data_IF_578187580499
#
_entry.id   IF_578187580499
#
_cell.length_a   1.000
_cell.length_b   1.000
_cell.length_c   1.000
_cell.angle_alpha   90.00
_cell.angle_beta   90.00
_cell.angle_gamma   90.00
#
_symmetry.space_group_name_H-M   'P 1'
#
loop_
_entity.id
_entity.type
_entity.pdbx_description
1 polymer ?
#
# COMPACT_ATOMS: atom_id res chain seq x y z
N UNK A 1 4.30 4.27 -21.67
CA UNK A 1 5.43 3.34 -20.85
C UNK A 1 6.08 4.48 -19.86
N UNK A 2 5.21 3.76 -18.35
CA UNK A 2 6.10 4.79 -17.43
C UNK A 2 7.53 4.95 -17.38
N UNK A 3 7.44 5.53 -16.09
CA UNK A 3 9.00 5.72 -16.09
C UNK A 3 9.67 5.23 -14.91
N UNK A 4 10.61 4.39 -14.62
CA UNK A 4 11.06 3.21 -13.94
C UNK A 4 12.04 3.76 -12.22
N UNK A 5 11.32 3.50 -11.15
CA UNK A 5 12.48 4.00 -10.42
C UNK A 5 13.07 3.37 -9.98
N UNK A 6 14.67 3.77 -9.31
CA UNK A 6 15.66 2.75 -9.20
C UNK A 6 15.30 2.18 -7.97
N UNK A 7 15.33 0.88 -8.19
CA UNK A 7 14.91 -0.22 -6.70
C UNK A 7 16.17 -0.02 -5.59
N UNK A 8 15.58 0.08 -4.61
CA UNK A 8 16.69 -0.01 -3.43
C UNK A 8 16.17 -0.18 -2.21
N UNK A 9 16.12 -1.60 -1.85
CA UNK A 9 15.55 -2.15 -0.40
C UNK A 9 16.61 -1.45 0.63
N UNK A 10 17.67 -0.78 0.42
CA UNK A 10 18.46 0.00 1.70
C UNK A 10 18.20 1.47 1.83
N UNK A 11 17.55 2.10 0.78
CA UNK A 11 17.26 3.41 0.98
C UNK A 11 17.21 3.60 2.24
N UNK A 12 17.13 4.76 2.74
CA UNK A 12 17.08 5.96 3.84
C UNK A 12 15.69 6.05 4.23
N UNK A 13 14.86 6.62 5.30
CA UNK A 13 13.69 6.11 5.27
C UNK A 13 13.36 7.81 5.81
N UNK A 14 12.32 8.94 5.56
CA UNK A 14 12.37 10.12 6.34
C UNK A 14 11.50 9.81 7.34
N UNK A 15 11.90 10.47 8.70
CA UNK A 15 11.14 10.47 9.98
C UNK A 15 10.52 11.48 10.51
N UNK A 16 9.77 11.93 11.04
CA UNK A 16 9.56 13.59 11.89
C UNK A 16 9.50 13.17 13.42
N UNK A 17 9.77 13.62 14.37
CA UNK A 17 9.64 13.40 15.94
C UNK A 17 8.21 14.50 15.56
N UNK A 18 7.54 13.95 16.65
CA UNK A 18 6.30 14.83 16.84
C UNK A 18 6.24 15.17 18.35
N UNK A 19 7.16 15.47 18.84
CA UNK A 19 7.03 16.14 20.19
C UNK A 19 8.35 17.63 19.42
N UNK A 20 9.25 17.30 18.91
CA UNK A 20 10.55 18.29 18.95
C UNK A 20 10.25 18.83 17.01
N UNK A 21 9.64 18.04 16.36
CA UNK A 21 9.64 18.50 14.84
C UNK A 21 11.07 18.16 13.94
N UNK A 22 11.95 17.46 14.79
CA UNK A 22 13.23 17.06 14.33
C UNK A 22 13.02 16.11 12.88
N UNK A 23 13.24 16.41 11.74
CA UNK A 23 13.21 15.66 10.75
C UNK A 23 14.53 15.31 10.17
N UNK A 24 14.83 14.17 10.18
CA UNK A 24 16.16 13.15 9.55
C UNK A 24 15.69 11.80 8.72
N UNK A 25 16.81 11.55 7.65
CA UNK A 25 16.76 10.29 6.86
C UNK A 25 17.50 9.53 8.10
N UNK A 26 17.05 8.09 8.03
CA UNK A 26 17.50 7.22 8.92
C UNK A 26 17.78 5.92 8.42
N UNK A 27 18.79 5.02 8.62
CA UNK A 27 18.62 3.66 7.98
C UNK A 27 17.86 2.50 8.67
N UNK A 28 18.06 1.31 8.05
CA UNK A 28 17.43 0.64 8.68
C UNK A 28 17.51 0.00 10.34
N UNK A 29 18.90 -0.50 10.55
CA UNK A 29 19.40 -0.76 11.47
C UNK A 29 18.89 0.29 12.54
N UNK A 30 19.33 1.96 12.94
CA UNK A 30 18.79 2.75 13.43
C UNK A 30 16.82 2.60 13.66
N UNK A 31 16.34 2.16 12.52
CA UNK A 31 14.30 2.26 12.66
C UNK A 31 14.37 0.85 13.82
N UNK A 32 15.45 0.34 13.30
CA UNK A 32 15.02 -1.03 14.46
C UNK A 32 15.15 -0.85 15.32
N UNK A 33 16.75 -0.39 15.96
CA UNK A 33 16.74 -0.11 17.77
C UNK A 33 15.62 0.69 18.15
N UNK A 34 15.24 2.03 17.07
CA UNK A 34 14.45 2.88 17.56
C UNK A 34 12.63 1.97 18.07
N UNK A 35 12.37 1.08 17.09
CA UNK A 35 11.35 0.29 17.43
C UNK A 35 11.25 -0.51 18.61
N UNK A 36 12.28 -1.14 19.07
CA UNK A 36 12.75 -2.03 20.03
C UNK A 36 12.97 -0.45 20.99
N UNK A 37 12.87 0.51 21.60
CA UNK A 37 12.94 1.34 22.31
C UNK A 37 14.58 1.44 22.61
N UNK A 38 15.73 1.02 22.08
CA UNK A 38 16.80 0.84 22.58
C UNK A 38 17.69 2.69 22.39
N UNK A 39 16.75 3.29 21.60
CA UNK A 39 17.21 4.37 21.27
C UNK A 39 16.21 5.47 20.77
N UNK A 40 16.01 7.25 20.91
CA UNK A 40 15.42 7.80 20.85
C UNK A 40 15.74 8.90 19.60
N UNK A 41 14.78 10.09 20.11
CA UNK A 41 14.95 11.05 18.78
C UNK A 41 16.10 11.50 18.80
N UNK A 42 17.00 11.64 17.85
CA UNK A 42 18.40 12.61 18.28
C UNK A 42 17.76 13.48 18.75
N UNK A 43 16.87 14.55 18.66
CA UNK A 43 17.19 16.06 19.35
C UNK A 43 16.58 16.05 20.30
N UNK A 44 15.83 15.42 21.41
CA UNK A 44 14.97 15.47 22.05
C UNK A 44 14.86 14.34 23.11
N UNK A 45 15.26 12.81 22.50
CA UNK A 45 15.45 11.61 23.07
C UNK A 45 14.16 10.94 23.73
N UNK A 46 13.11 11.49 22.96
CA UNK A 46 11.96 10.26 23.22
C UNK A 46 12.20 9.41 22.27
N UNK A 47 11.13 8.13 23.15
CA UNK A 47 11.67 7.00 22.29
C UNK A 47 10.30 6.55 21.53
N UNK A 48 10.12 5.23 21.10
CA UNK A 48 8.91 4.65 20.17
C UNK A 48 7.77 4.54 21.16
N UNK A 49 7.52 4.23 22.09
CA UNK A 49 6.90 4.15 22.78
C UNK A 49 6.14 5.28 23.53
N UNK A 50 6.64 6.60 23.60
CA UNK A 50 6.12 8.05 23.36
C UNK A 50 5.05 8.71 22.90
N UNK A 51 3.73 9.02 23.18
CA UNK A 51 2.47 9.35 22.49
C UNK A 51 2.77 10.33 20.58
N UNK A 52 4.15 11.56 21.12
CA UNK A 52 4.30 11.87 19.75
C UNK A 52 5.74 11.41 19.67
N UNK A 53 5.94 10.43 19.75
CA UNK A 53 7.20 9.33 19.11
C UNK A 53 6.91 9.85 17.23
N UNK A 54 8.57 9.72 16.92
CA UNK A 54 8.55 9.69 15.41
C UNK A 54 7.55 8.99 14.70
N UNK A 55 7.29 9.52 13.25
CA UNK A 55 6.55 9.03 12.67
C UNK A 55 6.93 9.07 10.84
N UNK A 56 6.83 8.07 9.78
CA UNK A 56 7.15 8.11 8.92
C UNK A 56 6.54 9.28 8.22
N UNK A 57 7.94 10.18 6.85
CA UNK A 57 7.28 10.88 6.41
C UNK A 57 7.58 11.04 4.97
N UNK A 58 7.32 11.61 3.79
CA UNK A 58 7.92 11.19 2.44
C UNK A 58 8.96 12.04 2.43
N UNK A 59 9.74 12.01 1.06
CA UNK A 59 11.21 12.55 0.76
C UNK A 59 9.97 13.72 -0.25
N UNK A 60 10.37 14.49 0.26
CA UNK A 60 9.71 16.11 -0.75
C UNK A 60 9.84 15.91 -2.09
N UNK A 61 11.29 15.35 -2.38
CA UNK A 61 12.16 15.54 -3.82
C UNK A 61 11.42 14.27 -4.65
N UNK A 62 11.06 13.24 -4.39
CA UNK A 62 10.20 12.11 -5.05
C UNK A 62 8.97 12.25 -5.41
N UNK A 63 9.53 12.07 -7.60
CA UNK A 63 8.21 12.42 -8.10
C UNK A 63 7.26 11.63 -8.16
N UNK A 64 6.44 11.38 -7.24
CA UNK A 64 5.29 11.17 -6.35
C UNK A 64 4.33 11.93 -6.00
N UNK A 65 5.71 13.09 -5.48
CA UNK A 65 4.82 14.25 -5.05
C UNK A 65 4.12 14.99 -5.53
N UNK A 66 4.87 15.32 -6.40
CA UNK A 66 3.65 16.14 -7.93
C UNK A 66 2.67 15.16 -8.42
N UNK A 67 1.74 15.90 -8.03
CA UNK A 67 0.33 15.39 -8.64
C UNK A 67 0.27 14.92 -10.14
N UNK A 68 0.72 15.85 -10.87
CA UNK A 68 0.60 16.21 -12.23
C UNK A 68 1.23 14.66 -13.43
N UNK A 69 2.47 14.53 -12.32
CA UNK A 69 3.58 13.79 -12.65
C UNK A 69 3.73 11.99 -12.10
N UNK A 70 2.57 11.90 -11.21
CA UNK A 70 1.91 10.47 -11.34
C UNK A 70 1.96 9.41 -12.17
N UNK A 71 1.33 9.66 -13.04
CA UNK A 71 1.04 9.02 -14.51
C UNK A 71 2.26 8.96 -15.11
N UNK A 72 3.13 9.13 -14.94
CA UNK A 72 5.10 9.07 -15.64
C UNK A 72 5.51 8.03 -14.94
N UNK A 73 4.56 7.72 -13.87
CA UNK A 73 5.66 6.46 -13.09
C UNK A 73 4.93 5.19 -13.29
N UNK A 74 6.01 3.96 -13.38
CA UNK A 74 5.26 2.89 -13.20
C UNK A 74 5.02 2.38 -11.69
N UNK A 75 4.14 2.18 -11.47
CA UNK A 75 3.70 0.86 -10.10
C UNK A 75 3.16 -0.08 -10.14
N UNK A 76 3.77 -0.77 -8.73
CA UNK A 76 3.58 -1.97 -8.40
C UNK A 76 2.35 -2.58 -7.81
N UNK A 77 2.36 -3.62 -8.04
CA UNK A 77 1.16 -4.64 -6.79
C UNK A 77 1.38 -6.21 -6.71
N UNK A 78 1.86 -6.78 -5.99
CA UNK A 78 1.74 -8.27 -5.63
C UNK A 78 -0.02 -8.50 -4.99
N UNK A 79 -0.30 -10.00 -6.82
CA UNK A 79 -1.98 -10.48 -5.71
C UNK A 79 -1.68 -12.34 -6.48
N UNK A 80 -2.37 -12.69 -4.98
CA UNK A 80 -2.66 -13.88 -6.01
C UNK A 80 -3.57 -14.42 -7.07
N UNK A 81 -4.28 -13.65 -7.34
CA UNK A 81 -5.31 -13.38 -8.47
C UNK A 81 -4.36 -13.19 -9.67
N UNK A 82 -4.64 -14.05 -10.43
CA UNK A 82 -3.83 -14.07 -11.68
C UNK A 82 -4.55 -13.11 -12.81
N UNK A 83 -5.60 -12.52 -12.33
CA UNK A 83 -5.99 -11.88 -13.46
C UNK A 83 -6.55 -10.27 -13.16
N UNK A 84 -5.84 -9.91 -12.03
CA UNK A 84 -5.99 -8.62 -11.49
C UNK A 84 -5.45 -7.40 -12.18
N UNK A 85 -6.34 -6.52 -11.64
CA UNK A 85 -7.50 -6.41 -11.35
C UNK A 85 -8.36 -7.00 -12.26
N UNK A 86 -9.93 -6.62 -11.38
CA UNK A 86 -11.03 -7.68 -12.00
C UNK A 86 -11.90 -7.04 -12.36
N UNK A 87 -12.97 -6.10 -13.39
CA UNK A 87 -14.50 -5.38 -12.88
C UNK A 87 -15.32 -6.89 -12.48
N UNK A 88 -14.72 -7.81 -12.53
CA UNK A 88 -16.31 -9.09 -12.28
C UNK A 88 -15.07 -10.20 -11.38
N UNK A 89 -14.82 -8.99 -10.65
CA UNK A 89 -14.22 -9.90 -9.09
C UNK A 89 -15.32 -10.52 -7.90
N UNK A 90 -15.23 -11.37 -7.72
CA UNK A 90 -15.77 -11.90 -7.25
C UNK A 90 -15.40 -11.97 -5.82
N UNK A 91 -15.80 -11.51 -4.59
CA UNK A 91 -15.44 -10.83 -3.49
C UNK A 91 -15.26 -12.88 -2.29
N UNK A 92 -16.26 -13.42 -2.80
CA UNK A 92 -16.60 -14.96 -2.57
C UNK A 92 -15.33 -15.69 -2.91
N UNK A 93 -14.47 -15.46 -3.94
CA UNK A 93 -13.68 -16.21 -4.80
C UNK A 93 -12.05 -16.59 -4.00
N UNK A 94 -12.21 -16.00 -3.39
CA UNK A 94 -10.66 -15.69 -2.34
C UNK A 94 -10.62 -16.16 -0.82
N UNK A 95 -11.84 -17.14 -0.58
CA UNK A 95 -12.30 -17.59 0.56
C UNK A 95 -12.50 -19.29 0.59
N UNK A 96 -11.53 -20.18 0.58
CA UNK A 96 -11.94 -21.67 0.99
C UNK A 96 -13.52 -21.81 1.16
N UNK A 97 -13.61 -22.81 0.17
CA UNK A 97 -15.48 -23.57 0.15
C UNK A 97 -15.77 -23.08 0.96
N UNK A 98 -15.54 -24.15 1.96
CA UNK A 98 -16.29 -24.12 3.31
C UNK A 98 -16.08 -23.13 3.99
N UNK A 99 -15.73 -21.80 4.22
CA UNK A 99 -16.12 -20.29 4.54
C UNK A 99 -17.24 -19.53 3.66
N UNK A 100 -16.87 -20.26 2.07
CA UNK A 100 -17.85 -19.46 1.33
C UNK A 100 -19.48 -20.29 1.55
N UNK A 101 -19.57 -21.21 2.00
CA UNK A 101 -20.52 -21.81 2.39
C UNK A 101 -20.82 -21.19 3.47
N UNK A 102 -20.23 -21.50 4.34
CA UNK A 102 -20.77 -20.61 5.68
C UNK A 102 -21.04 -19.12 5.78
N UNK A 103 -20.52 -18.36 4.99
CA UNK A 103 -20.84 -16.59 4.54
C UNK A 103 -21.95 -16.59 4.15
N UNK A 104 -22.23 -17.66 3.19
CA UNK A 104 -23.80 -17.53 2.24
C UNK A 104 -24.82 -18.10 3.18
N UNK A 105 -24.62 -19.10 4.28
CA UNK A 105 -25.52 -19.65 5.08
C UNK A 105 -25.68 -18.28 6.33
N UNK A 106 -24.96 -17.99 6.69
CA UNK A 106 -25.48 -17.41 7.78
C UNK A 106 -25.62 -15.72 7.80
N UNK A 107 -25.40 -15.22 6.12
CA UNK A 107 -25.76 -13.76 5.83
C UNK A 107 -27.72 -14.39 5.97
N UNK A 108 -27.78 -13.34 5.83
CA UNK A 108 -29.44 -12.75 5.22
C UNK A 108 -29.01 -12.16 3.88
N UNK A 109 -29.84 -12.63 2.60
CA UNK A 109 -29.70 -12.41 1.00
C UNK A 109 -29.18 -10.77 1.16
N UNK A 110 -29.81 -9.99 1.73
CA UNK A 110 -29.66 -8.14 1.42
C UNK A 110 -28.32 -8.19 2.29
N UNK A 111 -28.01 -8.82 3.56
CA UNK A 111 -26.80 -8.45 4.02
C UNK A 111 -25.69 -8.95 3.07
N UNK A 112 -25.47 -10.00 2.34
CA UNK A 112 -24.33 -10.60 2.09
C UNK A 112 -24.71 -9.55 0.59
N UNK A 113 -25.94 -9.13 -0.24
CA UNK A 113 -25.51 -8.28 -1.65
C UNK A 113 -24.97 -6.99 -0.87
N UNK A 114 -25.41 -6.25 0.50
CA UNK A 114 -24.60 -5.33 0.76
C UNK A 114 -23.04 -5.66 0.87
N UNK A 115 -22.56 -6.66 1.75
CA UNK A 115 -20.95 -7.23 1.77
C UNK A 115 -20.68 -6.95 0.57
N UNK A 116 -21.04 -7.72 -0.35
CA UNK A 116 -20.65 -8.12 -2.02
C UNK A 116 -19.98 -6.53 -2.74
N UNK A 117 -21.37 -5.89 -2.28
CA UNK A 117 -21.12 -4.21 -2.86
C UNK A 117 -19.80 -3.77 -2.15
N UNK A 118 -19.50 -4.32 -0.70
CA UNK A 118 -18.70 -3.17 -0.24
C UNK A 118 -17.45 -3.87 -0.40
N UNK A 119 -17.26 -4.61 -0.79
CA UNK A 119 -16.33 -5.35 -1.17
C UNK A 119 -15.48 -5.41 -2.31
N UNK A 120 -16.50 -4.72 -3.29
CA UNK A 120 -15.99 -4.45 -4.38
C UNK A 120 -15.77 -3.33 -4.61
N UNK A 121 -16.44 -2.57 -3.86
CA UNK A 121 -15.85 -1.06 -3.83
C UNK A 121 -14.66 -0.30 -2.72
N UNK A 122 -13.74 -1.93 -2.23
CA UNK A 122 -12.15 -1.43 -2.34
C UNK A 122 -11.09 -0.80 -2.75
N UNK A 123 -10.90 0.31 -2.25
CA UNK A 123 -9.93 0.56 -3.28
C UNK A 123 -8.48 -0.35 -4.04
N UNK A 124 -7.76 -0.33 -4.78
CA UNK A 124 -7.03 -0.83 -5.04
C UNK A 124 -5.81 -0.15 -4.60
N UNK A 125 -4.64 -1.06 -4.10
CA UNK A 125 -3.21 -0.30 -3.92
C UNK A 125 -2.41 -0.98 -4.55
N UNK A 126 -1.60 0.03 -4.70
CA UNK A 126 -0.25 0.12 -5.91
C UNK A 126 0.70 1.00 -4.80
N UNK A 127 2.02 0.52 -5.30
CA UNK A 127 3.20 1.23 -4.73
C UNK A 127 4.37 1.21 -5.82
N UNK A 128 5.53 1.66 -4.68
CA UNK A 128 6.87 0.90 -5.34
C UNK A 128 6.74 -0.41 -5.54
N UNK A 129 8.20 -0.75 -6.59
CA UNK A 129 8.71 -2.26 -6.38
C UNK A 129 8.93 -2.84 -5.25
N UNK A 130 9.72 -2.17 -4.45
CA UNK A 130 9.54 -2.63 -3.22
C UNK A 130 9.03 -3.02 -2.29
N UNK A 131 7.57 -1.47 -2.08
CA UNK A 131 6.42 -2.14 -1.43
C UNK A 131 5.85 -3.25 -1.82
N UNK A 132 5.51 -3.63 -2.69
CA UNK A 132 4.50 -4.53 -3.26
C UNK A 132 5.48 -6.21 -3.45
N UNK A 133 6.81 -6.03 -3.61
CA UNK A 133 7.52 -7.50 -3.08
C UNK A 133 7.42 -7.26 -1.22
N UNK A 134 7.20 -6.67 -0.57
CA UNK A 134 7.36 -6.48 1.14
C UNK A 134 5.75 -6.97 1.32
N UNK A 135 5.09 -6.43 0.97
CA UNK A 135 3.32 -7.19 1.09
C UNK A 135 3.80 -8.31 0.94
N UNK A 136 4.11 -8.67 -0.47
CA UNK A 136 3.95 -10.76 -0.88
C UNK A 136 4.69 -11.29 0.61
N UNK A 137 5.84 -10.68 0.71
CA UNK A 137 6.91 -11.16 1.77
C UNK A 137 5.78 -11.48 3.17
N UNK A 138 5.27 -10.16 3.44
CA UNK A 138 4.79 -9.90 4.66
C UNK A 138 3.60 -11.10 4.48
N UNK A 139 2.71 -11.25 3.92
CA UNK A 139 1.78 -12.24 3.50
C UNK A 139 2.03 -13.23 3.71
N UNK A 140 2.92 -14.35 2.98
CA UNK A 140 3.42 -15.35 3.09
C UNK A 140 4.17 -15.66 4.61
N UNK A 141 4.38 -14.61 5.22
CA UNK A 141 4.98 -15.19 6.94
C UNK A 141 3.68 -14.51 7.71
N UNK A 142 2.83 -13.95 7.43
CA UNK A 142 2.36 -13.36 8.77
C UNK A 142 0.87 -13.62 8.36
N UNK A 143 -0.01 -13.60 7.39
CA UNK A 143 -1.00 -13.81 6.47
C UNK A 143 -1.42 -15.41 6.34
N UNK A 144 -0.40 -16.40 6.36
CA UNK A 144 -0.88 -17.62 5.84
C UNK A 144 -0.88 -17.84 4.23
N UNK A 145 0.04 -17.62 4.12
CA UNK A 145 -0.21 -17.37 2.11
C UNK A 145 1.04 -17.74 1.83
N UNK A 146 1.77 -18.87 2.39
CA UNK A 146 3.12 -19.11 2.30
C UNK A 146 2.86 -20.18 1.08
N UNK A 147 1.53 -20.90 0.84
CA UNK A 147 1.67 -21.76 -0.46
C UNK A 147 0.84 -20.96 -1.69
N UNK A 148 0.32 -20.05 -1.42
CA UNK A 148 -0.18 -19.18 -2.39
C UNK A 148 0.41 -19.02 -3.93
N UNK A 149 0.49 -19.26 -5.11
CA UNK A 149 0.97 -18.34 -6.33
C UNK A 149 0.66 -17.17 -5.79
N UNK A 150 1.41 -16.16 -5.99
CA UNK A 150 2.02 -14.53 -5.93
C UNK A 150 2.22 -13.80 -7.72
N UNK A 151 1.17 -13.32 -8.31
CA UNK A 151 1.80 -12.50 -9.60
C UNK A 151 1.86 -11.15 -9.12
N UNK A 152 3.10 -10.49 -9.84
CA UNK A 152 3.92 -9.25 -9.76
C UNK A 152 2.89 -8.47 -11.04
N UNK A 153 2.40 -7.04 -10.90
CA UNK A 153 1.83 -6.50 -11.69
C UNK A 153 2.76 -5.01 -11.74
N UNK A 154 2.79 -4.82 -13.35
CA UNK A 154 3.39 -3.39 -13.03
C UNK A 154 1.58 -2.65 -13.68
N UNK A 155 1.58 -1.75 -13.24
CA UNK A 155 0.61 -0.69 -13.41
C UNK A 155 0.88 0.89 -13.46
N UNK A 156 0.76 1.08 -14.86
CA UNK A 156 0.09 2.37 -15.52
C UNK A 156 -1.19 3.19 -15.24
N UNK A 157 -0.90 4.13 -14.91
CA UNK A 157 -2.21 5.00 -14.44
C UNK A 157 -2.50 5.77 -15.70
N UNK A 158 -3.87 5.77 -15.52
CA UNK A 158 -4.66 7.04 -16.98
C UNK A 158 -4.24 8.31 -16.94
N UNK A 159 -4.04 9.12 -17.37
CA UNK A 159 -3.70 10.56 -17.82
C UNK A 159 -5.30 11.05 -16.84
N UNK A 160 -5.11 12.25 -16.82
CA UNK A 160 -6.73 13.58 -16.37
C UNK A 160 -6.79 12.67 -15.02
N UNK A 161 -6.67 11.48 -14.48
CA UNK A 161 -7.70 10.99 -13.12
C UNK A 161 -7.32 11.86 -12.32
N UNK A 162 -8.60 11.73 -11.68
CA UNK A 162 -8.81 12.48 -10.47
C UNK A 162 -7.51 12.10 -9.34
N UNK A 163 -6.75 13.20 -8.90
CA UNK A 163 -5.49 12.78 -8.10
C UNK A 163 -5.90 13.83 -6.65
N UNK A 164 -5.63 13.59 -5.64
CA UNK A 164 -6.15 13.94 -4.21
C UNK A 164 -4.61 14.96 -4.24
N UNK A 165 -5.30 16.12 -3.43
CA UNK A 165 -4.25 17.59 -3.48
C UNK A 165 -2.65 17.36 -2.77
N UNK A 166 -2.69 16.53 -1.61
CA UNK A 166 -1.86 16.44 -0.71
C UNK A 166 -1.66 14.55 -0.49
N UNK A 167 -0.23 14.35 -0.35
CA UNK A 167 0.28 13.40 0.44
C UNK A 167 -0.20 13.20 1.54
N UNK A 168 -1.04 12.18 1.54
CA UNK A 168 -1.84 11.93 3.15
C UNK A 168 -1.34 10.83 4.11
N UNK A 169 -1.99 10.69 5.39
CA UNK A 169 -2.02 9.12 6.33
C UNK A 169 -1.83 8.37 5.71
N UNK A 170 -1.75 6.92 5.31
CA UNK A 170 -2.17 5.82 5.09
C UNK A 170 -3.46 5.77 5.12
N UNK A 171 -4.58 4.94 4.53
CA UNK A 171 -6.16 5.31 4.78
C UNK A 171 -6.15 4.28 5.22
N UNK A 172 -5.75 3.08 5.28
CA UNK A 172 -5.85 1.44 5.26
C UNK A 172 -6.11 1.14 7.00
N UNK A 173 -6.69 0.28 7.36
CA UNK A 173 -6.89 -0.08 9.26
C UNK A 173 -6.07 -1.20 8.89
N UNK A 174 -5.85 -2.27 9.45
CA UNK A 174 -4.18 -3.57 9.65
C UNK A 174 -4.55 -4.56 8.76
N UNK A 175 -6.25 -4.66 8.55
CA UNK A 175 -6.13 -5.17 6.98
C UNK A 175 -6.30 -5.06 5.78
N UNK A 176 -5.08 -3.79 5.46
CA UNK A 176 -5.43 -3.15 4.51
C UNK A 176 -6.40 -2.55 3.35
N UNK A 177 -7.85 -2.26 3.97
CA UNK A 177 -8.73 -2.29 3.59
C UNK A 177 -8.72 -0.63 3.67
N UNK A 178 -9.14 -0.08 2.23
CA UNK A 178 -9.47 1.59 2.16
C UNK A 178 -10.81 1.49 1.75
N UNK A 179 -11.52 2.78 1.50
CA UNK A 179 -12.85 2.99 0.49
C UNK A 179 -12.38 4.89 0.28
N UNK A 180 -12.70 4.74 -1.04
CA UNK A 180 -12.13 6.26 -1.14
C UNK A 180 -13.15 7.36 -1.09
N UNK A 181 -14.53 7.21 -1.22
CA UNK A 181 -15.58 7.39 -1.03
C UNK A 181 -15.68 8.07 1.09
N UNK A 182 -15.04 7.15 1.65
CA UNK A 182 -14.58 7.52 3.08
C UNK A 182 -13.69 8.49 3.49
N UNK A 183 -12.39 8.20 2.32
CA UNK A 183 -11.51 9.06 2.85
C UNK A 183 -11.68 10.91 2.82
N UNK A 184 -12.74 11.24 2.51
CA UNK A 184 -12.79 12.86 2.74
C UNK A 184 -12.65 13.67 1.54
N UNK A 185 -11.94 12.93 0.31
CA UNK A 185 -11.04 13.49 -0.61
C UNK A 185 -12.11 14.38 -1.87
N UNK A 186 -13.52 14.20 -1.91
CA UNK A 186 -14.14 13.93 -3.10
C UNK A 186 -14.20 13.14 -3.78
N UNK A 187 -14.41 13.92 -5.11
CA UNK A 187 -14.50 13.17 -6.21
C UNK A 187 -12.99 12.40 -6.73
N UNK A 188 -11.88 12.28 -6.55
CA UNK A 188 -10.66 10.96 -6.51
C UNK A 188 -10.64 10.18 -6.15
N UNK A 189 -10.03 9.68 -7.79
CA UNK A 189 -10.08 8.27 -8.12
C UNK A 189 -9.03 7.51 -7.66
N UNK A 190 -8.00 8.85 -7.49
CA UNK A 190 -6.22 8.48 -6.72
C UNK A 190 -6.29 9.08 -5.83
N UNK A 191 -5.74 8.49 -4.43
CA UNK A 191 -5.66 8.97 -3.23
C UNK A 191 -3.99 8.55 -2.84
N UNK A 192 -3.00 9.50 -2.63
CA UNK A 192 -1.90 9.41 -2.43
C UNK A 192 -1.64 9.61 -0.93
N UNK A 193 -0.62 8.61 -0.52
CA UNK A 193 -0.45 8.46 1.10
C UNK A 193 0.84 8.13 1.18
N UNK A 194 1.64 7.99 2.40
CA UNK A 194 2.67 7.98 3.13
C UNK A 194 2.61 6.71 3.41
N UNK A 195 3.85 5.09 2.45
CA UNK A 195 3.54 4.00 3.15
C UNK A 195 4.19 4.10 4.69
N UNK A 196 3.92 3.18 5.29
CA UNK A 196 4.37 3.11 6.83
C UNK A 196 4.97 1.78 7.10
N UNK A 197 4.35 0.57 6.45
CA UNK A 197 4.33 -1.08 6.42
C UNK A 197 5.29 -1.18 5.21
N UNK A 198 5.09 -1.25 3.97
CA UNK A 198 5.20 -1.92 3.31
C UNK A 198 7.22 -1.54 2.95
N UNK A 199 6.88 -0.26 2.52
CA UNK A 199 7.92 0.75 1.80
C UNK A 199 8.26 1.88 2.81
N UNK A 200 8.51 2.03 3.90
CA UNK A 200 8.19 3.41 4.56
C UNK A 200 8.75 4.29 4.34
N UNK A 201 7.92 5.80 3.97
CA UNK A 201 8.52 6.75 3.41
C UNK A 201 8.50 6.93 1.98
N UNK A 202 7.92 5.78 1.08
CA UNK A 202 7.47 5.72 -0.07
C UNK A 202 6.34 6.66 -0.25
N UNK A 203 5.78 6.62 -1.23
CA UNK A 203 4.22 7.04 -1.96
C UNK A 203 3.95 6.23 -2.49
N UNK A 204 2.65 5.63 -2.00
CA UNK A 204 1.55 4.83 -2.13
C UNK A 204 0.09 5.31 -2.99
N UNK A 205 -0.15 4.42 -3.74
CA UNK A 205 -1.67 4.96 -4.05
C UNK A 205 -3.09 3.70 -3.58
N UNK A 206 -3.73 4.28 -3.09
CA UNK A 206 -5.26 3.68 -2.98
C UNK A 206 -6.11 4.22 -4.43
N UNK A 207 -6.37 3.99 -5.31
CA UNK A 207 -7.32 3.67 -6.44
C UNK A 207 -8.37 2.94 -6.75
N UNK A 208 -9.35 3.16 -7.48
CA UNK A 208 -10.57 3.32 -8.27
C UNK A 208 -9.79 2.17 -9.82
N UNK A 209 -10.34 0.98 -10.01
CA UNK A 209 -9.76 0.51 -11.15
C UNK A 209 -10.06 1.71 -12.88
N UNK A 210 -10.39 2.26 -12.67
CA UNK A 210 -11.31 3.02 -13.78
C UNK A 210 -9.64 4.04 -14.03
N UNK A 211 -9.12 4.34 -12.47
CA UNK A 211 -7.60 5.17 -12.63
C UNK A 211 -6.51 4.14 -13.50
N UNK A 212 -6.74 2.77 -14.09
CA UNK A 212 -5.43 2.29 -14.10
C UNK A 212 -5.55 2.49 -15.70
N UNK A 213 -4.27 2.45 -16.70
CA UNK A 213 -4.79 2.69 -17.93
C UNK A 213 -3.88 1.46 -18.53
N UNK A 214 -3.23 0.73 -17.84
CA UNK A 214 -2.73 -0.82 -18.45
C UNK A 214 -2.26 -1.45 -16.93
N UNK A 215 -1.98 -2.48 -17.07
CA UNK A 215 -1.85 -4.06 -16.30
C UNK A 215 -0.92 -4.19 -17.06
N UNK A 216 0.68 -4.86 -16.56
CA UNK A 216 0.92 -6.14 -17.22
C UNK A 216 1.88 -7.02 -16.14
N UNK A 217 1.61 -8.47 -16.45
CA UNK A 217 2.49 -8.98 -15.09
C UNK A 217 3.92 -9.25 -15.41
N UNK A 218 4.25 -9.07 -14.40
CA UNK A 218 5.93 -9.26 -14.79
C UNK A 218 6.52 -10.42 -13.93
N UNK A 219 7.92 -11.13 -14.49
CA UNK A 219 8.39 -12.10 -13.97
C UNK A 219 9.09 -11.33 -12.55
N UNK A 220 9.14 -11.97 -11.56
CA UNK A 220 10.13 -12.08 -10.58
C UNK A 220 11.71 -12.72 -10.85
N UNK A 221 12.42 -12.05 -10.80
CA UNK A 221 13.96 -13.16 -11.12
C UNK A 221 14.12 -14.35 -10.27
N UNK A 222 13.46 -15.37 -10.09
CA UNK A 222 14.04 -16.68 -9.00
C UNK A 222 15.48 -16.27 -9.52
N UNK A 223 16.52 -15.66 -8.85
CA UNK A 223 17.71 -16.51 -8.68
C UNK A 223 17.72 -17.65 -8.18
N UNK A 224 18.29 -18.44 -9.36
CA UNK A 224 18.60 -20.03 -8.87
C UNK A 224 19.31 -20.33 -7.93
N UNK A 225 18.83 -20.92 -6.76
CA UNK A 225 19.45 -21.14 -5.38
C UNK A 225 20.87 -22.21 -5.81
#
# INVERSE_FOLDING_TARGET
MGFERKVDFSRLRNMRCGKCGHEEKFSHDWIEAWSQGDIGCPSCGITSDHPQRARYTYDFSDIACDRERITELNWYHTSVLKDWPSRNFDPLSVYPKDARENIVKNMSSLKLESWLVRQKAKALHVGTFEAALENMLRRMEDQGDSNSQFYLYRVNLRDNSPVSSAVNKEPANIIGDAYLDELGVGRTEIYRYVNSHEDPSSISLALTIDSIASVQRVSVPISPV
#
